data_IF_511511161987
#
_entry.id   IF_511511161987
#
_cell.length_a   1.000
_cell.length_b   1.000
_cell.length_c   1.000
_cell.angle_alpha   90.00
_cell.angle_beta   90.00
_cell.angle_gamma   90.00
#
_symmetry.space_group_name_H-M   'P 1'
#
loop_
_entity.id
_entity.type
_entity.pdbx_description
1 polymer ?
#
# COMPACT_ATOMS: atom_id res chain seq x y z
N UNK A 1 -13.01 26.10 2.76
CA UNK A 1 -11.59 26.06 3.82
C UNK A 1 -11.40 24.50 4.04
N UNK A 2 -12.34 23.68 3.91
CA UNK A 2 -12.22 22.49 4.10
C UNK A 2 -12.16 21.95 2.98
N UNK A 3 -11.90 21.80 2.12
CA UNK A 3 -11.86 20.97 0.72
C UNK A 3 -9.90 20.98 0.22
N UNK A 4 -9.74 22.64 0.85
CA UNK A 4 -8.53 23.31 0.25
C UNK A 4 -7.47 22.55 1.28
N UNK A 5 -7.91 22.45 3.09
CA UNK A 5 -7.31 21.61 3.59
C UNK A 5 -7.24 19.70 3.23
N UNK A 6 -7.59 19.53 2.86
CA UNK A 6 -8.04 18.32 2.48
C UNK A 6 -7.16 17.74 1.10
N UNK A 7 -7.07 18.80 0.64
CA UNK A 7 -6.27 18.47 -0.71
C UNK A 7 -4.60 18.84 -0.23
N UNK A 8 -4.71 19.83 0.37
CA UNK A 8 -3.18 19.75 1.54
C UNK A 8 -2.22 19.05 1.96
N UNK A 9 -3.36 18.17 2.46
CA UNK A 9 -3.78 17.00 3.83
C UNK A 9 -2.81 15.73 2.35
N UNK A 10 -3.32 15.79 1.42
CA UNK A 10 -3.69 14.58 0.77
C UNK A 10 -2.36 14.55 -0.45
N UNK A 11 -1.82 15.47 -0.78
CA UNK A 11 -0.47 16.49 -1.60
C UNK A 11 0.67 16.09 -0.41
N UNK A 12 0.83 16.23 0.86
CA UNK A 12 1.97 15.29 1.70
C UNK A 12 1.64 14.10 2.04
N UNK A 13 0.27 13.00 1.64
CA UNK A 13 0.09 12.04 1.45
C UNK A 13 0.95 11.56 0.34
N UNK A 14 0.55 12.08 -0.70
CA UNK A 14 0.87 11.47 -2.40
C UNK A 14 2.63 11.56 -2.22
N UNK A 15 3.19 12.59 -1.97
CA UNK A 15 4.91 12.84 -1.77
C UNK A 15 5.61 12.08 -0.67
N UNK A 16 4.42 11.28 0.09
CA UNK A 16 5.37 10.08 1.19
C UNK A 16 4.93 8.34 0.80
N UNK A 17 3.91 8.51 -0.37
CA UNK A 17 3.50 7.66 -0.87
C UNK A 17 4.42 7.13 -2.66
N UNK A 18 4.90 8.58 -2.86
CA UNK A 18 5.62 8.44 -4.31
C UNK A 18 7.30 8.12 -3.66
N UNK A 19 7.77 8.03 -2.54
CA UNK A 19 9.45 7.72 -2.10
C UNK A 19 9.17 6.17 -2.14
N UNK A 20 7.99 5.67 -1.35
CA UNK A 20 8.29 4.08 -1.67
C UNK A 20 7.37 3.54 -3.14
N UNK A 21 6.95 4.42 -4.08
CA UNK A 21 5.96 3.81 -5.42
C UNK A 21 7.23 3.79 -6.09
N UNK A 22 7.92 4.63 -6.42
CA UNK A 22 9.65 5.16 -6.89
C UNK A 22 10.08 3.96 -6.87
N UNK A 23 10.62 3.37 -5.62
CA UNK A 23 11.17 2.37 -5.18
C UNK A 23 10.45 0.69 -6.07
N UNK A 24 9.43 0.65 -5.72
CA UNK A 24 8.85 -0.52 -5.73
C UNK A 24 8.49 -0.56 -7.23
N UNK A 25 8.59 0.57 -7.79
CA UNK A 25 8.23 0.52 -9.96
C UNK A 25 9.68 0.84 -10.37
N UNK A 26 10.68 0.73 -9.74
CA UNK A 26 11.91 0.74 -9.99
C UNK A 26 11.92 2.16 -11.01
N UNK A 27 11.66 3.10 -10.57
CA UNK A 27 11.62 4.72 -10.80
C UNK A 27 10.80 4.71 -12.40
N UNK A 28 10.03 3.82 -11.87
CA UNK A 28 8.57 4.00 -13.63
C UNK A 28 7.49 4.97 -13.29
N UNK A 29 6.69 4.59 -12.12
CA UNK A 29 5.42 5.27 -11.99
C UNK A 29 5.88 6.24 -10.41
N UNK A 30 4.75 7.18 -10.81
CA UNK A 30 4.73 8.43 -9.36
C UNK A 30 3.61 9.36 -9.74
N UNK A 31 2.80 8.85 -8.71
CA UNK A 31 1.37 9.60 -8.58
C UNK A 31 1.34 11.17 -8.80
N UNK A 32 0.35 11.28 -8.96
CA UNK A 32 -0.08 13.08 -8.67
C UNK A 32 -1.74 13.11 -8.32
N UNK A 33 -1.93 13.99 -7.97
CA UNK A 33 -3.33 14.88 -7.76
C UNK A 33 -3.63 15.50 -9.08
N UNK A 34 -4.95 15.18 -10.03
CA UNK A 34 -5.39 15.67 -10.93
C UNK A 34 -5.68 17.53 -10.62
N UNK A 35 -5.01 18.10 -11.20
CA UNK A 35 -5.68 19.48 -10.74
C UNK A 35 -7.27 19.71 -11.74
N UNK A 36 -8.01 20.12 -11.15
CA UNK A 36 -9.50 20.16 -11.37
C UNK A 36 -9.45 21.30 -13.12
N UNK A 37 -8.88 21.45 -13.55
CA UNK A 37 -9.05 22.27 -14.84
C UNK A 37 -10.07 22.00 -15.70
N UNK A 38 -9.70 20.70 -15.77
CA UNK A 38 -10.22 20.32 -16.91
C UNK A 38 -11.69 19.61 -16.83
N UNK A 39 -12.22 19.42 -15.84
CA UNK A 39 -13.81 19.09 -15.54
C UNK A 39 -14.42 19.25 -14.25
N UNK A 40 -15.12 20.63 -14.51
CA UNK A 40 -16.32 20.99 -13.59
C UNK A 40 -17.45 20.12 -12.80
N UNK A 41 -16.85 18.40 -12.93
CA UNK A 41 -18.05 17.50 -12.42
C UNK A 41 -17.32 16.67 -11.15
N UNK A 42 -16.53 16.96 -11.26
CA UNK A 42 -15.30 16.27 -10.22
C UNK A 42 -15.15 17.04 -8.78
N UNK A 43 -15.87 17.05 -7.42
CA UNK A 43 -16.20 17.88 -6.69
C UNK A 43 -15.16 17.86 -5.42
N UNK A 44 -14.73 16.63 -5.50
CA UNK A 44 -13.68 16.42 -4.01
C UNK A 44 -12.30 16.78 -4.55
N UNK A 45 -11.74 17.14 -6.20
CA UNK A 45 -10.36 17.53 -6.29
C UNK A 45 -9.09 15.92 -5.34
N UNK A 46 -9.62 15.16 -5.32
CA UNK A 46 -9.22 13.60 -4.85
C UNK A 46 -8.57 12.93 -5.76
N UNK A 47 -9.09 13.27 -7.42
CA UNK A 47 -8.64 12.50 -8.37
C UNK A 47 -7.09 12.66 -8.31
N UNK A 48 -6.35 11.00 -8.47
CA UNK A 48 -4.94 10.53 -8.93
C UNK A 48 -5.28 9.81 -10.39
N UNK A 49 -4.21 10.65 -10.82
CA UNK A 49 -2.84 10.13 -12.06
C UNK A 49 -1.72 9.68 -11.54
N UNK A 50 -1.10 8.71 -12.53
CA UNK A 50 0.04 7.92 -12.27
C UNK A 50 0.69 8.77 -13.90
N UNK A 51 2.13 9.34 -13.30
CA UNK A 51 2.57 10.15 -14.34
C UNK A 51 4.18 8.60 -14.82
N UNK A 52 4.18 7.65 -15.86
CA UNK A 52 4.80 6.88 -16.11
C UNK A 52 5.85 7.44 -16.75
N UNK A 53 7.23 7.53 -16.15
CA UNK A 53 8.16 8.53 -16.42
C UNK A 53 8.77 7.14 -17.08
N UNK A 54 9.16 5.86 -18.07
CA UNK A 54 9.15 5.27 -18.82
C UNK A 54 8.98 5.77 -20.23
N UNK A 55 7.74 6.29 -20.50
CA UNK A 55 7.05 6.69 -21.73
C UNK A 55 6.86 8.32 -21.69
N UNK A 56 6.56 9.03 -20.37
CA UNK A 56 6.37 10.22 -20.49
C UNK A 56 5.09 10.86 -20.75
N UNK A 57 4.40 9.67 -20.22
CA UNK A 57 2.59 9.44 -20.07
C UNK A 57 2.07 10.06 -18.69
N UNK A 58 1.02 10.81 -18.54
CA UNK A 58 -0.12 10.66 -17.72
C UNK A 58 -1.21 10.48 -17.61
N UNK A 59 -1.75 9.28 -16.90
CA UNK A 59 -2.95 8.27 -17.11
C UNK A 59 -3.97 8.59 -16.06
N UNK A 60 -4.92 8.38 -15.41
CA UNK A 60 -5.82 7.96 -14.43
C UNK A 60 -5.08 6.67 -14.07
N UNK A 61 -4.96 6.76 -12.65
CA UNK A 61 -5.04 5.42 -11.91
C UNK A 61 -5.62 4.48 -12.07
N UNK A 62 -6.92 4.51 -12.49
CA UNK A 62 -8.06 3.53 -12.93
C UNK A 62 -7.32 2.63 -14.09
N UNK A 63 -6.28 2.98 -14.84
CA UNK A 63 -5.78 2.18 -16.03
C UNK A 63 -4.28 1.43 -15.78
N UNK A 64 -4.36 1.54 -14.01
CA UNK A 64 -3.60 0.65 -13.89
C UNK A 64 -3.40 -0.78 -13.72
N UNK A 65 -2.72 -1.43 -13.82
CA UNK A 65 -2.91 -3.06 -14.19
C UNK A 65 -3.29 -3.56 -12.58
N UNK A 66 -3.42 -4.93 -12.04
CA UNK A 66 -4.18 -5.15 -10.47
C UNK A 66 -2.66 -5.36 -9.98
N UNK A 67 -1.08 -5.76 -10.13
CA UNK A 67 -0.21 -5.67 -9.47
C UNK A 67 0.17 -4.27 -9.00
N UNK A 68 -0.09 -3.32 -10.29
CA UNK A 68 0.58 -2.27 -10.11
C UNK A 68 -0.45 -0.86 -9.40
N UNK A 69 -1.57 -1.38 -9.25
CA UNK A 69 -2.51 -0.97 -8.51
C UNK A 69 -2.61 -1.11 -6.69
N UNK A 70 -1.99 -2.20 -6.84
CA UNK A 70 -2.00 -3.04 -5.75
C UNK A 70 -0.93 -1.94 -5.19
N UNK A 71 0.61 -2.02 -5.91
CA UNK A 71 1.78 -1.12 -5.30
C UNK A 71 1.90 0.33 -4.79
N UNK A 72 0.33 0.56 -5.76
CA UNK A 72 0.00 2.37 -5.80
C UNK A 72 -0.65 2.38 -4.46
N UNK A 73 -1.53 1.34 -4.44
CA UNK A 73 -2.85 1.45 -3.03
C UNK A 73 -1.76 1.59 -1.46
N UNK A 74 -0.88 0.23 -1.57
CA UNK A 74 0.13 -0.08 -0.70
C UNK A 74 0.68 1.03 -0.18
N UNK A 75 1.60 1.87 -0.93
CA UNK A 75 2.12 3.13 -1.30
C UNK A 75 1.06 3.86 -0.37
N UNK A 76 0.47 4.03 -1.03
CA UNK A 76 -0.63 5.57 -0.71
C UNK A 76 -1.17 5.44 1.02
N UNK A 77 -1.32 3.96 1.32
CA UNK A 77 -1.81 3.19 2.93
C UNK A 77 -0.49 3.79 4.03
N UNK A 78 0.63 3.64 3.57
CA UNK A 78 1.79 3.49 4.16
C UNK A 78 1.89 5.04 4.02
N UNK A 79 1.92 6.08 3.33
CA UNK A 79 1.85 7.40 2.90
C UNK A 79 0.89 7.71 3.81
N UNK A 80 -0.21 7.88 4.10
CA UNK A 80 -1.20 8.06 4.99
C UNK A 80 -0.70 7.82 6.37
N UNK A 81 -0.39 6.79 6.90
CA UNK A 81 0.07 5.99 8.28
C UNK A 81 1.14 7.27 8.48
N UNK A 82 2.16 7.62 7.94
CA UNK A 82 3.25 8.12 7.79
C UNK A 82 2.95 9.95 8.22
N UNK A 83 1.93 10.42 7.85
CA UNK A 83 1.45 11.28 7.75
C UNK A 83 0.27 11.93 9.03
N UNK A 84 -0.49 10.78 9.15
CA UNK A 84 -0.92 10.51 10.24
C UNK A 84 -0.16 10.67 11.56
N UNK A 85 0.93 10.02 11.91
CA UNK A 85 1.88 10.06 12.69
C UNK A 85 2.13 11.24 13.01
N UNK A 86 2.91 11.88 12.01
CA UNK A 86 3.60 13.04 12.00
C UNK A 86 2.91 14.55 12.19
N UNK A 87 1.73 14.62 11.94
CA UNK A 87 0.61 15.44 11.97
C UNK A 87 -0.20 15.46 13.39
N UNK A 88 -0.60 14.67 13.85
CA UNK A 88 -1.35 13.85 15.00
C UNK A 88 -0.88 13.99 16.30
N UNK A 89 0.37 14.76 16.72
CA UNK A 89 1.00 14.87 17.84
C UNK A 89 0.79 13.98 18.82
N UNK A 90 1.65 12.59 18.47
CA UNK A 90 2.15 11.63 19.13
C UNK A 90 0.81 10.44 19.04
N UNK A 91 -0.03 10.20 18.23
CA UNK A 91 -0.94 9.40 17.86
C UNK A 91 0.59 8.18 17.10
N UNK A 92 1.02 6.76 17.80
CA UNK A 92 1.92 5.81 16.73
C UNK A 92 0.98 5.47 16.46
N UNK A 93 1.18 4.64 14.75
CA UNK A 93 0.32 3.59 14.41
C UNK A 93 1.20 2.49 14.20
N UNK A 94 1.39 1.56 15.64
CA UNK A 94 2.35 0.52 15.80
C UNK A 94 2.31 -0.72 14.82
N UNK A 95 0.76 -1.16 14.60
CA UNK A 95 0.20 -2.23 13.84
C UNK A 95 -0.32 -1.65 12.77
N UNK A 96 0.11 -2.68 11.57
CA UNK A 96 -0.66 -2.56 10.42
C UNK A 96 -1.29 -3.69 9.95
N UNK A 97 -2.27 -4.10 9.36
CA UNK A 97 -2.69 -5.24 8.15
C UNK A 97 -3.11 -5.03 6.58
N UNK A 98 -2.27 -5.79 6.20
CA UNK A 98 -2.15 -5.95 4.79
C UNK A 98 -3.36 -7.31 4.09
N UNK A 99 -4.99 -6.43 3.84
CA UNK A 99 -5.11 -8.14 3.66
C UNK A 99 -5.53 -8.25 2.07
N UNK A 100 -5.33 -9.54 1.80
CA UNK A 100 -4.93 -9.48 0.17
C UNK A 100 -4.18 -9.23 -0.43
N UNK A 101 -4.33 -9.19 -1.81
CA UNK A 101 -3.86 -8.11 -3.23
C UNK A 101 -2.58 -8.42 -3.28
N UNK A 102 -1.48 -9.57 -2.75
CA UNK A 102 -0.57 -10.07 -3.17
C UNK A 102 -0.60 -10.83 -4.54
N UNK A 103 -1.90 -11.86 -4.71
CA UNK A 103 -1.76 -12.54 -6.18
C UNK A 103 -1.74 -12.62 -7.15
N UNK A 104 -1.85 -10.59 -7.38
CA UNK A 104 -1.99 -10.19 -8.29
C UNK A 104 -0.80 -9.71 -8.90
N UNK A 105 0.81 -10.09 -7.96
CA UNK A 105 2.43 -9.52 -8.47
C UNK A 105 2.72 -10.45 -8.98
N UNK A 106 3.55 -10.21 -9.90
CA UNK A 106 4.33 -10.89 -10.48
C UNK A 106 6.24 -11.51 -9.40
N UNK A 107 7.04 -12.57 -9.11
CA UNK A 107 7.70 -12.76 -7.97
C UNK A 107 8.56 -11.01 -7.46
N UNK A 108 8.89 -10.56 -8.87
CA UNK A 108 9.98 -9.44 -8.19
C UNK A 108 9.00 -8.39 -7.41
N UNK A 109 7.58 -8.04 -7.81
CA UNK A 109 6.75 -7.19 -7.14
C UNK A 109 6.42 -7.38 -5.74
N UNK A 110 6.20 -8.89 -5.61
CA UNK A 110 6.00 -9.41 -4.77
C UNK A 110 7.45 -9.45 -3.01
N UNK A 111 8.93 -9.41 -4.20
CA UNK A 111 9.95 -9.21 -3.21
C UNK A 111 9.74 -7.98 -2.95
N UNK A 112 9.86 -6.95 -3.49
CA UNK A 112 9.67 -5.59 -3.12
C UNK A 112 8.71 -5.06 -2.36
N UNK A 113 7.05 -6.00 -2.12
CA UNK A 113 6.63 -5.60 -1.26
C UNK A 113 6.80 -6.21 -0.17
N UNK A 114 7.42 -7.18 0.17
CA UNK A 114 7.65 -7.91 1.24
C UNK A 114 9.34 -7.01 1.71
N UNK A 115 9.90 -6.58 0.85
CA UNK A 115 11.13 -6.06 1.46
C UNK A 115 10.33 -4.36 2.04
N UNK A 116 9.81 -3.82 1.19
CA UNK A 116 9.09 -2.54 2.03
C UNK A 116 8.44 -2.56 3.46
N UNK A 117 7.62 -4.01 3.47
CA UNK A 117 6.84 -4.28 4.82
C UNK A 117 7.66 -4.51 5.26
N UNK A 118 8.52 -5.56 5.49
CA UNK A 118 10.05 -5.99 6.19
C UNK A 118 10.68 -4.39 6.75
N UNK A 119 10.86 -3.33 5.84
CA UNK A 119 11.49 -2.11 6.59
C UNK A 119 10.52 -1.64 7.68
N UNK A 120 9.45 -1.31 7.85
CA UNK A 120 8.64 -1.30 8.36
C UNK A 120 8.16 -2.09 9.50
N UNK A 121 8.23 -2.94 9.66
CA UNK A 121 9.38 -3.93 10.97
C UNK A 121 10.29 -4.11 11.62
N UNK A 122 11.26 -3.34 10.92
CA UNK A 122 12.29 -2.52 11.59
C UNK A 122 12.70 -1.72 12.41
N UNK A 123 11.44 -0.82 12.07
CA UNK A 123 10.50 0.54 12.53
C UNK A 123 10.13 0.43 14.00
N UNK A 124 9.99 -0.94 14.30
CA UNK A 124 9.08 -1.04 15.60
C UNK A 124 7.47 -1.42 15.08
N UNK A 125 6.98 -1.48 14.12
CA UNK A 125 5.59 -1.37 13.47
C UNK A 125 5.46 -3.04 13.25
N UNK A 126 4.59 -3.37 14.10
CA UNK A 126 3.92 -4.76 13.67
C UNK A 126 3.02 -5.08 12.27
N UNK A 127 3.57 -6.01 11.26
CA UNK A 127 2.75 -5.93 10.05
C UNK A 127 2.38 -7.41 9.99
N UNK A 128 1.34 -7.41 9.68
CA UNK A 128 0.51 -8.42 9.71
C UNK A 128 0.06 -8.61 8.23
N UNK A 129 -0.03 -9.63 7.60
CA UNK A 129 -0.19 -10.13 6.42
C UNK A 129 -0.98 -10.90 6.00
N UNK A 130 -2.22 -10.71 5.69
CA UNK A 130 -3.63 -11.98 5.29
C UNK A 130 -3.23 -12.50 3.65
N UNK A 131 -3.08 -13.98 3.52
CA UNK A 131 -3.02 -13.94 2.40
C UNK A 131 -3.11 -15.64 2.59
N UNK A 132 -3.41 -16.33 0.84
CA UNK A 132 -3.76 -17.32 0.37
C UNK A 132 -2.67 -17.84 -0.64
N UNK A 133 -1.38 -16.52 -0.47
CA UNK A 133 0.08 -16.92 -1.87
C UNK A 133 0.56 -18.02 -1.03
N UNK A 134 0.69 -19.12 -1.76
CA UNK A 134 1.59 -20.05 -1.39
C UNK A 134 3.35 -19.49 -0.81
N UNK A 135 3.58 -18.59 -1.77
CA UNK A 135 5.09 -17.70 -1.95
C UNK A 135 5.30 -16.60 -0.66
N UNK A 136 4.12 -16.37 -0.36
CA UNK A 136 4.58 -15.73 1.18
C UNK A 136 4.87 -16.54 2.26
N UNK A 137 3.85 -17.83 2.42
CA UNK A 137 4.25 -18.76 3.61
C UNK A 137 5.81 -19.50 3.79
N UNK A 138 6.42 -19.87 2.31
CA UNK A 138 7.91 -19.64 3.07
C UNK A 138 8.64 -18.44 2.94
N UNK A 139 8.44 -17.14 2.84
CA UNK A 139 8.97 -16.13 2.79
C UNK A 139 8.81 -15.49 4.55
N UNK A 140 7.69 -15.63 5.17
CA UNK A 140 7.19 -15.58 6.73
C UNK A 140 7.53 -16.56 7.34
N UNK A 141 8.34 -16.39 8.44
CA UNK A 141 9.00 -17.39 9.60
C UNK A 141 7.71 -17.49 10.57
N UNK A 142 7.25 -16.43 10.81
CA UNK A 142 5.79 -15.98 11.91
C UNK A 142 4.68 -16.21 11.15
N UNK A 143 4.05 -17.26 11.38
CA UNK A 143 2.37 -17.41 10.86
C UNK A 143 1.53 -18.11 11.84
N UNK A 144 0.74 -17.38 12.03
CA UNK A 144 -0.91 -18.00 12.09
C UNK A 144 -1.41 -18.73 10.79
N UNK A 145 -1.92 -20.42 11.05
CA UNK A 145 -2.21 -20.83 10.12
C UNK A 145 -3.77 -21.25 10.39
N UNK A 146 -4.88 -20.56 9.53
CA UNK A 146 -5.99 -21.03 9.91
C UNK A 146 -6.66 -22.28 8.85
N UNK A 147 -7.30 -23.48 9.46
CA UNK A 147 -7.59 -24.46 8.72
C UNK A 147 -8.99 -25.00 8.78
N UNK A 148 -9.72 -25.03 8.19
CA UNK A 148 -11.18 -25.23 8.03
C UNK A 148 -11.74 -26.80 8.82
N UNK A 149 -12.17 -26.71 9.79
CA UNK A 149 -12.50 -28.15 9.98
C UNK A 149 -13.74 -28.53 9.55
N UNK A 150 -13.76 -30.00 9.19
CA UNK A 150 -14.87 -30.98 8.62
C UNK A 150 -16.09 -30.96 9.26
N UNK A 151 -15.88 -30.63 10.58
CA UNK A 151 -16.89 -30.31 11.77
C UNK A 151 -17.75 -29.47 11.66
N UNK A 152 -17.26 -28.73 10.91
CA UNK A 152 -17.69 -26.76 11.40
C UNK A 152 -16.73 -26.16 12.48
N UNK A 153 -16.23 -25.21 11.95
CA UNK A 153 -15.61 -24.26 12.73
C UNK A 153 -14.20 -24.12 11.59
N UNK A 154 -13.07 -22.97 12.16
CA UNK A 154 -12.11 -23.16 12.05
C UNK A 154 -10.91 -23.20 12.98
N UNK A 155 -9.84 -23.55 12.89
CA UNK A 155 -8.58 -24.02 14.19
C UNK A 155 -7.82 -22.91 13.91
N UNK A 156 -6.90 -22.07 14.48
CA UNK A 156 -6.03 -21.76 14.30
C UNK A 156 -4.62 -22.26 14.50
N UNK A 157 -3.28 -22.24 14.62
CA UNK A 157 -2.54 -22.66 14.60
C UNK A 157 -1.13 -22.03 14.53
N UNK A 158 -0.80 -21.49 15.67
CA UNK A 158 0.60 -20.31 15.67
C UNK A 158 1.86 -21.25 15.37
N UNK A 159 2.84 -20.91 13.66
CA UNK A 159 4.02 -21.64 13.88
C UNK A 159 5.10 -20.27 14.09
N UNK A 160 5.81 -20.55 14.85
CA UNK A 160 7.18 -19.96 15.32
C UNK A 160 7.64 -20.45 15.72
N UNK A 161 8.83 -20.88 14.50
CA UNK A 161 10.16 -21.41 14.18
C UNK A 161 10.96 -20.56 15.60
N UNK A 162 11.31 -20.89 16.91
CA UNK A 162 12.08 -20.63 17.94
C UNK A 162 13.89 -20.65 17.46
#
# INVERSE_FOLDING_TARGET
LETYVQMRYFDLVIQRANRRLMVMSDGQYELKRRNEAENNRSQSGLELDVIDHYNGSQRSVRTLSGGESFKASLCLALGLSDEIQSSAGGIRLDTMFVDEGFGSLDDESLQQAIKVLSGLSEGNKLVGIISHVGELKERIEKQIVVTKDRAGGSRAEMNCDI
#
